data_IF_236685494714
#
_entry.id   IF_236685494714
#
_cell.length_a   1.000
_cell.length_b   1.000
_cell.length_c   1.000
_cell.angle_alpha   90.00
_cell.angle_beta   90.00
_cell.angle_gamma   90.00
#
_symmetry.space_group_name_H-M   'P 1'
#
loop_
_entity.id
_entity.type
_entity.pdbx_description
1 polymer ?
#
# COMPACT_ATOMS: atom_id res chain seq x y z
N UNK A 1 23.65 15.41 -11.58
CA UNK A 1 23.11 15.77 -11.53
C UNK A 1 21.85 16.43 -10.81
N UNK A 2 21.71 17.06 -12.07
CA UNK A 2 20.60 17.50 -11.58
C UNK A 2 19.17 17.20 -11.92
N UNK A 3 19.40 15.47 -12.21
CA UNK A 3 18.27 14.91 -12.20
C UNK A 3 18.02 14.69 -11.11
N UNK A 4 18.64 14.78 -9.69
CA UNK A 4 18.03 14.52 -8.65
C UNK A 4 17.18 15.77 -7.71
N UNK A 5 17.25 16.73 -8.69
CA UNK A 5 15.96 17.59 -8.14
C UNK A 5 15.14 17.60 -8.28
N UNK A 6 14.26 17.13 -8.51
CA UNK A 6 13.10 17.03 -8.97
C UNK A 6 12.03 15.44 -8.52
N UNK A 7 12.89 14.68 -8.24
CA UNK A 7 12.44 13.16 -8.25
C UNK A 7 12.57 12.73 -6.54
N UNK A 8 11.62 13.43 -6.36
CA UNK A 8 11.28 12.97 -4.80
C UNK A 8 9.91 12.58 -5.15
N UNK A 9 10.15 10.49 -4.91
CA UNK A 9 9.82 9.94 -4.73
C UNK A 9 8.61 9.69 -3.46
N UNK A 10 6.85 9.67 -3.87
CA UNK A 10 6.12 9.31 -3.00
C UNK A 10 6.60 8.11 -2.11
N UNK A 11 6.81 8.40 -0.97
CA UNK A 11 6.35 7.14 0.48
C UNK A 11 5.58 6.26 0.20
N UNK A 12 5.39 4.50 0.22
CA UNK A 12 4.02 4.39 -0.44
C UNK A 12 4.60 3.15 0.32
N UNK A 13 2.74 2.71 1.10
CA UNK A 13 3.00 0.85 1.69
C UNK A 13 1.69 0.54 0.63
N UNK A 14 1.97 -1.19 0.38
CA UNK A 14 1.19 -1.69 0.23
C UNK A 14 0.63 -2.67 1.38
N UNK A 15 -1.03 -2.85 0.92
CA UNK A 15 -1.68 -3.35 2.16
C UNK A 15 -1.97 -4.27 1.49
N UNK A 16 -1.41 -6.04 1.40
CA UNK A 16 -2.20 -6.96 0.90
C UNK A 16 -2.58 -7.93 1.91
N UNK A 17 -3.16 -9.05 1.10
CA UNK A 17 -3.92 -10.45 1.95
C UNK A 17 -3.64 -11.19 1.34
N UNK A 18 -3.08 -11.83 0.44
CA UNK A 18 -3.10 -12.84 -0.95
C UNK A 18 -2.58 -12.96 -1.90
N UNK A 19 -2.51 -12.79 -3.01
CA UNK A 19 -1.89 -13.50 -3.76
C UNK A 19 -0.54 -12.49 -4.44
N UNK A 20 -1.00 -11.34 -4.22
CA UNK A 20 -0.10 -10.37 -4.39
C UNK A 20 0.31 -9.98 -6.06
N UNK A 21 -0.63 -10.43 -7.06
CA UNK A 21 -0.31 -9.88 -7.95
C UNK A 21 -0.26 -8.72 -8.22
N UNK A 22 -1.40 -7.52 -7.32
CA UNK A 22 -1.03 -6.55 -7.66
C UNK A 22 0.38 -5.63 -7.47
N UNK A 23 0.35 -6.27 -5.93
CA UNK A 23 1.65 -6.07 -5.28
C UNK A 23 3.02 -6.42 -6.13
N UNK A 24 3.05 -7.46 -6.91
CA UNK A 24 4.13 -7.24 -8.25
C UNK A 24 4.24 -6.80 -9.04
N UNK A 25 2.84 -6.54 -9.61
CA UNK A 25 3.08 -5.51 -10.71
C UNK A 25 3.23 -3.93 -10.38
N UNK A 26 2.86 -3.26 -8.87
CA UNK A 26 3.18 -2.04 -8.32
C UNK A 26 5.15 -1.95 -8.31
N UNK A 27 5.35 -3.61 -7.75
CA UNK A 27 6.95 -3.21 -7.75
C UNK A 27 7.34 -2.77 -9.06
N UNK A 28 7.45 -3.82 -9.89
CA UNK A 28 7.14 -3.54 -10.76
C UNK A 28 7.83 -2.04 -11.59
N UNK A 29 6.24 -1.22 -11.46
CA UNK A 29 6.32 -0.12 -11.72
C UNK A 29 6.79 0.68 -11.03
N UNK A 30 7.32 0.59 -9.54
CA UNK A 30 7.86 1.60 -8.33
C UNK A 30 9.83 1.61 -9.12
N UNK A 31 9.87 0.52 -9.74
CA UNK A 31 11.17 0.38 -10.51
C UNK A 31 11.77 1.10 -11.72
N UNK A 32 10.95 1.80 -11.76
CA UNK A 32 10.92 2.28 -13.08
C UNK A 32 11.56 4.15 -13.10
N UNK A 33 12.80 4.48 -13.82
CA UNK A 33 13.06 5.42 -13.00
C UNK A 33 12.06 6.92 -13.69
N UNK A 34 11.35 7.26 -14.15
CA UNK A 34 9.60 7.76 -13.89
C UNK A 34 9.02 7.62 -13.13
N UNK A 35 8.54 6.57 -12.26
CA UNK A 35 8.04 6.64 -11.52
C UNK A 35 7.05 7.24 -10.10
N UNK A 36 6.80 7.34 -10.25
CA UNK A 36 6.69 8.62 -8.96
C UNK A 36 6.01 7.83 -7.46
N UNK A 37 6.37 6.61 -7.51
CA UNK A 37 6.34 6.14 -6.10
C UNK A 37 7.54 5.30 -5.46
N UNK A 38 7.78 4.80 -4.44
CA UNK A 38 9.04 3.91 -3.52
C UNK A 38 8.53 3.60 -3.06
N UNK A 39 8.06 1.93 -3.53
CA UNK A 39 7.62 1.09 -1.77
C UNK A 39 8.54 0.81 -0.68
N UNK A 40 7.91 1.59 0.69
CA UNK A 40 9.22 0.96 1.54
C UNK A 40 8.44 0.16 2.39
N UNK A 41 7.44 -0.26 2.22
CA UNK A 41 6.85 -1.15 3.30
C UNK A 41 5.45 -1.84 3.07
N UNK A 42 5.69 -3.42 2.83
CA UNK A 42 4.23 -4.15 2.46
C UNK A 42 3.78 -4.50 4.10
N UNK A 43 2.61 -4.39 3.85
CA UNK A 43 1.87 -4.73 5.65
C UNK A 43 0.40 -5.60 4.70
N UNK A 44 0.63 -6.68 5.61
CA UNK A 44 -0.36 -7.74 5.54
C UNK A 44 -1.22 -8.33 6.29
N UNK A 45 -2.27 -8.55 6.13
CA UNK A 45 -3.14 -9.27 7.76
C UNK A 45 -2.95 -10.41 7.93
N UNK A 46 -2.45 -11.36 6.65
CA UNK A 46 -1.94 -12.55 6.94
C UNK A 46 -0.31 -13.18 7.06
N UNK A 47 0.16 -13.49 7.67
CA UNK A 47 1.46 -13.79 7.99
C UNK A 47 1.51 -15.16 6.87
N UNK A 48 0.89 -15.47 6.05
CA UNK A 48 1.02 -16.46 5.08
C UNK A 48 0.54 -16.25 3.53
N UNK A 49 0.20 -14.86 3.31
CA UNK A 49 0.24 -14.49 2.29
C UNK A 49 1.19 -14.51 1.20
N UNK A 50 0.50 -14.85 -0.14
CA UNK A 50 1.48 -15.21 -1.42
C UNK A 50 2.42 -14.05 -1.57
N UNK A 51 1.59 -13.12 -1.05
CA UNK A 51 2.39 -12.04 -1.71
C UNK A 51 3.82 -11.70 -1.27
N UNK A 52 3.65 -11.94 0.18
CA UNK A 52 4.80 -11.63 1.11
C UNK A 52 6.22 -11.66 0.06
N UNK A 53 5.81 -12.89 -0.79
CA UNK A 53 7.69 -13.57 -1.31
C UNK A 53 8.04 -12.37 -2.41
N UNK A 54 6.99 -11.79 -3.13
CA UNK A 54 7.19 -10.99 -3.98
C UNK A 54 8.05 -9.26 -3.09
N UNK A 55 7.86 -9.05 -1.92
CA UNK A 55 8.23 -8.12 -1.07
C UNK A 55 10.02 -8.96 -0.21
N UNK A 56 10.22 -9.76 -0.09
CA UNK A 56 11.15 -10.50 0.28
C UNK A 56 12.14 -10.76 -1.05
N UNK A 57 11.79 -10.82 -1.88
CA UNK A 57 12.24 -10.82 -3.29
C UNK A 57 12.86 -9.95 -3.59
N UNK A 58 12.19 -8.40 -3.74
CA UNK A 58 12.81 -7.04 -3.82
C UNK A 58 13.68 -6.31 -2.36
N UNK A 59 13.63 -7.18 -1.47
CA UNK A 59 14.46 -6.52 -0.11
C UNK A 59 13.45 -5.77 0.34
N UNK A 60 11.94 -5.74 0.23
CA UNK A 60 10.82 -4.81 0.71
C UNK A 60 10.46 -5.00 2.03
N UNK A 61 10.47 -4.35 3.38
CA UNK A 61 10.20 -4.62 5.07
C UNK A 61 8.71 -4.96 4.80
N UNK A 62 8.70 -5.88 5.71
CA UNK A 62 7.15 -6.45 5.40
C UNK A 62 7.14 -6.45 7.66
N UNK A 63 5.88 -5.85 7.23
CA UNK A 63 4.80 -6.17 8.64
C UNK A 63 3.54 -6.81 8.71
N UNK A 64 3.32 -7.69 9.51
CA UNK A 64 2.06 -8.47 9.93
C UNK A 64 1.08 -7.93 10.67
N UNK A 65 0.06 -7.25 10.49
CA UNK A 65 -0.73 -6.49 11.35
C UNK A 65 -2.26 -7.50 11.29
N UNK A 66 -2.64 -7.43 12.83
CA UNK A 66 -3.95 -8.11 12.98
C UNK A 66 -4.62 -6.69 12.97
N UNK A 67 -5.44 -6.84 12.06
CA UNK A 67 -6.16 -5.24 11.63
C UNK A 67 -7.69 -5.44 12.47
N UNK A 68 -7.74 -6.37 13.08
CA UNK A 68 -8.75 -6.64 14.32
C UNK A 68 -8.91 -5.84 15.77
N UNK A 69 -7.89 -5.90 16.20
CA UNK A 69 -7.22 -5.54 16.97
C UNK A 69 -6.61 -3.89 17.28
N UNK A 70 -7.53 -3.00 18.19
CA UNK A 70 -6.74 -1.47 18.11
C UNK A 70 -5.93 -1.48 18.46
N UNK A 71 -4.79 -2.16 19.45
CA UNK A 71 -3.58 -2.00 19.49
C UNK A 71 -2.49 -2.42 18.44
N UNK A 72 -3.37 -2.97 17.71
CA UNK A 72 -2.12 -3.71 16.33
C UNK A 72 -2.82 -2.06 15.44
N UNK A 73 -3.82 -1.63 15.40
CA UNK A 73 -3.53 -0.56 14.56
C UNK A 73 -3.55 0.75 14.91
N UNK A 74 -2.86 1.17 16.36
CA UNK A 74 -1.87 1.84 16.85
C UNK A 74 -0.55 1.33 16.41
N UNK A 75 -0.38 0.47 16.59
CA UNK A 75 1.29 0.02 16.08
C UNK A 75 2.01 0.29 14.63
N UNK A 76 0.70 -0.34 13.59
CA UNK A 76 0.91 0.11 12.03
C UNK A 76 0.79 1.92 12.32
N UNK A 77 -0.17 2.50 12.98
CA UNK A 77 0.28 3.72 12.57
C UNK A 77 1.43 4.58 12.82
N UNK A 78 2.46 4.26 14.15
CA UNK A 78 3.96 4.03 14.27
C UNK A 78 4.10 3.89 13.54
N UNK A 79 3.93 2.99 12.86
CA UNK A 79 4.90 2.12 11.65
C UNK A 79 5.20 3.13 10.52
N UNK A 80 3.85 3.30 9.69
CA UNK A 80 3.36 4.27 8.58
C UNK A 80 3.98 5.62 8.68
N UNK A 81 4.20 6.15 10.22
CA UNK A 81 4.91 7.11 10.79
C UNK A 81 6.40 7.20 10.36
N UNK A 82 6.74 6.69 10.94
CA UNK A 82 7.99 5.65 11.17
C UNK A 82 8.76 5.83 9.66
N UNK A 83 8.04 5.12 8.80
CA UNK A 83 8.56 5.28 7.60
C UNK A 83 8.04 6.54 6.55
N UNK A 84 7.84 7.63 7.14
CA UNK A 84 7.25 8.67 6.20
C UNK A 84 5.98 8.34 5.43
N UNK A 85 5.28 7.16 5.72
CA UNK A 85 4.55 6.95 4.51
C UNK A 85 3.29 7.57 4.25
N UNK A 86 3.13 8.52 2.90
CA UNK A 86 2.47 9.54 2.32
C UNK A 86 1.37 8.89 1.80
N UNK A 87 1.47 7.66 1.43
CA UNK A 87 0.45 6.80 0.35
C UNK A 87 -0.07 5.12 0.47
N UNK A 88 -0.60 4.89 0.60
CA UNK A 88 -1.18 3.63 1.20
C UNK A 88 -2.01 2.89 -0.04
N UNK A 89 -1.53 2.00 -0.93
CA UNK A 89 -1.63 1.21 -1.87
C UNK A 89 -2.77 0.19 -1.50
N UNK A 90 -4.13 -0.56 -1.81
CA UNK A 90 -4.76 -1.79 -0.87
C UNK A 90 -4.95 -2.58 -2.39
N UNK A 91 -3.82 -3.69 -1.98
CA UNK A 91 -3.32 -4.11 -3.04
C UNK A 91 -3.68 -5.81 -2.99
N UNK A 92 -5.62 -5.97 -3.47
CA UNK A 92 -6.16 -7.10 -2.93
C UNK A 92 -6.07 -7.61 -1.41
N UNK A 93 -5.89 -6.48 -0.96
CA UNK A 93 -6.28 -6.21 0.63
C UNK A 93 -7.77 -6.33 0.92
N UNK A 94 -8.33 -7.28 1.88
CA UNK A 94 -9.66 -7.81 2.17
C UNK A 94 -10.45 -7.33 3.14
N UNK A 95 -9.62 -6.53 3.69
CA UNK A 95 -10.36 -6.22 5.25
C UNK A 95 -10.71 -4.89 4.98
N UNK A 96 -11.82 -4.45 5.43
CA UNK A 96 -12.12 -2.59 5.54
C UNK A 96 -11.66 -1.99 6.61
N UNK A 97 -11.25 -0.98 6.03
CA UNK A 97 -10.46 -0.01 6.82
C UNK A 97 -11.04 1.11 8.00
N UNK A 98 -11.20 0.73 9.20
CA UNK A 98 -11.99 1.43 9.79
C UNK A 98 -11.80 3.27 10.35
N UNK A 99 -12.99 3.88 10.18
CA UNK A 99 -12.92 5.03 10.56
C UNK A 99 -11.75 5.63 10.91
N UNK A 100 -11.33 5.24 12.57
CA UNK A 100 -10.34 5.47 13.22
C UNK A 100 -9.22 5.68 12.52
N UNK A 101 -8.74 4.28 11.66
CA UNK A 101 -7.55 4.07 10.81
C UNK A 101 -7.51 5.47 9.58
N UNK A 102 -8.40 5.12 9.40
CA UNK A 102 -8.57 6.01 7.86
C UNK A 102 -8.17 7.71 8.27
N UNK A 103 -8.72 8.63 9.58
CA UNK A 103 -8.97 9.65 10.05
C UNK A 103 -7.34 9.78 10.43
N UNK A 104 -7.16 9.15 11.11
CA UNK A 104 -5.62 8.97 11.64
C UNK A 104 -4.52 8.81 11.04
N UNK A 105 -4.56 8.54 9.64
CA UNK A 105 -3.18 8.22 8.61
C UNK A 105 -3.61 9.48 8.04
N UNK A 106 -2.70 10.45 7.90
CA UNK A 106 -2.70 11.69 7.32
C UNK A 106 -2.32 11.84 6.01
N UNK A 107 -2.04 10.42 5.32
CA UNK A 107 -1.58 10.69 3.87
C UNK A 107 -2.66 10.30 3.09
N UNK A 108 -2.99 9.42 2.06
CA UNK A 108 -3.74 9.18 1.16
C UNK A 108 -3.89 7.29 0.92
N UNK A 109 -5.33 7.30 0.74
CA UNK A 109 -5.26 5.76 0.53
C UNK A 109 -6.04 5.72 -0.67
N UNK A 110 -5.81 4.74 -1.63
CA UNK A 110 -6.18 3.91 -2.91
C UNK A 110 -6.07 3.07 -2.86
N UNK A 111 -7.21 2.34 -3.59
CA UNK A 111 -7.67 0.47 -3.65
C UNK A 111 -7.28 0.61 -5.33
N UNK A 112 -6.69 -0.48 -5.42
CA UNK A 112 -5.96 -0.97 -6.86
C UNK A 112 -7.12 -2.09 -7.41
N UNK A 113 -7.66 -2.78 -8.61
CA UNK A 113 -8.27 -3.40 -8.71
C UNK A 113 -8.34 -3.87 -9.43
N UNK A 114 -6.72 -4.75 -10.15
CA UNK A 114 -6.22 -5.12 -11.76
C UNK A 114 -7.31 -4.99 -12.67
N UNK A 115 -8.41 -5.91 -12.29
CA UNK A 115 -9.56 -6.37 -13.05
C UNK A 115 -10.30 -4.61 -13.96
N UNK A 116 -10.16 -4.14 -13.41
CA UNK A 116 -10.68 -2.84 -13.96
C UNK A 116 -9.91 -1.66 -14.13
N UNK A 117 -8.46 -1.93 -14.15
CA UNK A 117 -7.59 -0.98 -14.69
C UNK A 117 -7.52 -0.29 -16.19
N UNK A 118 -7.89 -0.87 -17.01
CA UNK A 118 -8.14 -0.33 -17.82
C UNK A 118 -9.48 0.66 -18.12
N UNK A 119 -10.24 0.39 -17.57
CA UNK A 119 -11.67 1.37 -17.81
C UNK A 119 -11.70 2.32 -16.63
N UNK A 120 -12.44 3.07 -16.86
CA UNK A 120 -12.40 4.61 -16.14
C UNK A 120 -12.97 3.97 -15.27
N UNK A 121 -14.64 3.81 -14.88
CA UNK A 121 -15.43 3.42 -14.11
C UNK A 121 -14.99 2.80 -13.01
N UNK A 122 -13.52 2.17 -12.95
CA UNK A 122 -12.89 1.97 -11.63
C UNK A 122 -12.81 2.50 -10.99
N UNK A 123 -12.24 3.64 -11.08
CA UNK A 123 -11.61 4.77 -11.06
C UNK A 123 -13.26 5.16 -9.86
N UNK A 124 -14.42 5.20 -10.11
CA UNK A 124 -15.61 5.32 -9.08
C UNK A 124 -15.79 4.57 -8.11
N UNK A 125 -15.50 3.03 -8.47
CA UNK A 125 -15.68 2.22 -7.42
C UNK A 125 -14.49 2.21 -6.00
N UNK A 126 -13.09 2.73 -7.02
CA UNK A 126 -11.83 2.44 -5.77
C UNK A 126 -12.39 4.02 -4.47
N UNK A 127 -12.86 5.49 -5.40
CA UNK A 127 -13.52 6.01 -4.40
C UNK A 127 -14.48 6.07 -3.28
N UNK A 128 -15.51 5.26 -3.91
CA UNK A 128 -16.38 4.57 -2.68
C UNK A 128 -15.79 3.93 -1.58
N UNK A 129 -15.03 2.55 -2.01
CA UNK A 129 -14.64 2.40 -0.93
C UNK A 129 -13.70 2.90 0.14
N UNK A 130 -13.15 4.37 -0.57
CA UNK A 130 -12.14 5.12 0.15
C UNK A 130 -12.91 5.59 0.99
N UNK A 131 -14.53 5.52 1.03
CA UNK A 131 -14.80 7.32 1.67
C UNK A 131 -15.88 6.32 3.18
N UNK A 132 -15.66 4.81 2.68
CA UNK A 132 -16.16 3.99 3.82
C UNK A 132 -15.28 4.61 5.09
#
# INVERSE_FOLDING_TARGET
MVKLIGINKINTSVFISGKGTNLKNLIKFSKKNNSPIKINIVISNKKNAYGIKYAKKNKIKIQIVDFSKKNEINRLLKILKFNNIQLICLAGFLRILSKYFIKSFKGKIINIHPSLLPKYKGLNTHERVLKK
#
